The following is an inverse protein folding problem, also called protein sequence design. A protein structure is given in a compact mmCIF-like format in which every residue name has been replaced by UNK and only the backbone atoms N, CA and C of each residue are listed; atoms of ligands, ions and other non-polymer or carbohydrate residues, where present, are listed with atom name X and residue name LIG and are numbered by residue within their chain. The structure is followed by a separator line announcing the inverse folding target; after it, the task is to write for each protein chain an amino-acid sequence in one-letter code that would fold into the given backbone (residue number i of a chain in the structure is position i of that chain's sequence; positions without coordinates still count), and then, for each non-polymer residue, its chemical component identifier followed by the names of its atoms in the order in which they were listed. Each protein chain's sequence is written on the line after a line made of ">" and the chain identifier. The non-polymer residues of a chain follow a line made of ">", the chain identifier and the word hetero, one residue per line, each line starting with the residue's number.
data_IF_871171849633
#
_entry.id   IF_871171849633
#
_cell.length_a   1.000
_cell.length_b   1.000
_cell.length_c   1.000
_cell.angle_alpha   90.00
_cell.angle_beta   90.00
_cell.angle_gamma   90.00
#
_symmetry.space_group_name_H-M   'P 1'
#
loop_
_entity.id
_entity.type
_entity.pdbx_description
1 polymer ?
#
# COMPACT_ATOMS: atom_id res chain seq x y z
N UNK A 1 -5.47 45.80 66.70
CA UNK A 1 -4.84 45.46 65.35
C UNK A 1 -4.14 44.28 65.71
N UNK A 2 -4.93 43.39 64.17
CA UNK A 2 -3.96 41.86 64.05
C UNK A 2 -3.94 41.17 65.20
N UNK A 3 -4.33 39.71 64.87
CA UNK A 3 -4.62 38.81 64.07
C UNK A 3 -5.46 37.65 63.62
N UNK A 4 -6.48 37.49 62.79
CA UNK A 4 -6.80 36.06 62.32
C UNK A 4 -5.84 35.48 61.99
N UNK A 5 -6.34 34.23 63.07
CA UNK A 5 -5.63 32.48 63.14
C UNK A 5 -6.81 31.54 62.78
N UNK A 6 -7.25 31.42 61.62
CA UNK A 6 -7.99 30.37 60.61
C UNK A 6 -6.79 29.01 61.00
N UNK A 7 -7.31 28.19 62.10
CA UNK A 7 -7.42 26.92 62.22
C UNK A 7 -7.71 25.67 61.52
N UNK A 8 -7.05 25.44 60.10
CA UNK A 8 -7.74 23.79 59.84
C UNK A 8 -8.40 24.30 58.25
N UNK A 9 -7.99 23.87 57.40
CA UNK A 9 -8.44 22.77 56.56
C UNK A 9 -7.48 23.18 55.23
N UNK A 10 -6.84 22.12 55.41
CA UNK A 10 -5.58 22.00 54.36
C UNK A 10 -6.37 20.99 53.42
N UNK A 11 -7.07 21.22 52.61
CA UNK A 11 -7.85 20.09 51.43
C UNK A 11 -6.63 20.25 49.98
N UNK A 12 -5.60 18.94 50.37
CA UNK A 12 -4.47 19.07 49.47
C UNK A 12 -5.77 18.23 48.55
N UNK A 13 -6.48 18.83 46.96
CA UNK A 13 -6.61 18.63 45.93
C UNK A 13 -5.43 17.84 45.12
N UNK A 14 -5.40 16.29 45.72
CA UNK A 14 -4.46 15.62 44.51
C UNK A 14 -5.02 15.49 43.58
N UNK A 15 -4.65 16.64 42.29
CA UNK A 15 -4.74 16.71 40.99
C UNK A 15 -4.27 15.55 40.43
N UNK A 16 -4.37 14.25 40.12
CA UNK A 16 -4.26 13.13 39.59
C UNK A 16 -3.92 13.76 37.83
N UNK A 17 -2.93 14.12 37.80
CA UNK A 17 -3.26 14.42 35.97
C UNK A 17 -2.89 13.00 35.37
N UNK A 18 -4.39 12.08 34.73
CA UNK A 18 -4.24 11.29 34.12
C UNK A 18 -3.68 11.67 33.14
N UNK A 19 -2.06 11.29 33.00
CA UNK A 19 -1.36 11.04 31.49
C UNK A 19 -1.91 10.16 31.05
N UNK A 20 -2.82 10.77 29.63
CA UNK A 20 -3.67 10.52 28.41
C UNK A 20 -2.42 9.28 28.32
N UNK A 21 -2.45 8.20 28.00
CA UNK A 21 -1.53 7.58 27.05
C UNK A 21 -1.09 7.61 25.75
N UNK A 22 -0.44 8.74 25.49
CA UNK A 22 -0.06 9.10 23.77
C UNK A 22 -0.18 7.92 23.35
N UNK A 23 -0.88 7.79 22.54
CA UNK A 23 -0.69 6.24 21.48
C UNK A 23 0.17 6.30 20.09
N UNK A 24 0.81 5.81 21.28
CA UNK A 24 2.09 5.16 19.77
C UNK A 24 3.32 6.62 19.32
N UNK A 25 4.51 6.44 19.54
CA UNK A 25 5.60 7.59 19.18
C UNK A 25 5.89 6.92 17.72
N UNK A 26 5.09 5.39 17.37
CA UNK A 26 5.82 5.27 15.71
C UNK A 26 5.73 6.47 14.77
N UNK A 27 6.17 7.70 14.53
CA UNK A 27 5.89 8.22 13.42
C UNK A 27 7.18 8.60 12.31
N UNK A 28 6.90 9.43 10.96
CA UNK A 28 8.73 9.47 10.66
C UNK A 28 9.38 10.32 10.91
N UNK A 29 9.47 10.59 12.41
CA UNK A 29 10.31 11.10 12.62
C UNK A 29 10.69 10.70 13.82
N UNK A 30 10.07 9.63 14.80
CA UNK A 30 10.41 8.99 15.86
C UNK A 30 10.19 7.73 15.87
N UNK A 31 10.88 6.75 15.78
CA UNK A 31 11.05 5.42 15.78
C UNK A 31 10.95 4.69 17.14
N UNK A 32 10.98 5.24 18.28
CA UNK A 32 10.94 4.71 19.79
C UNK A 32 9.82 3.36 19.73
N UNK A 33 8.48 3.34 18.95
CA UNK A 33 7.48 2.52 19.43
C UNK A 33 6.77 1.81 18.20
N UNK A 34 8.31 2.11 17.02
CA UNK A 34 7.65 1.42 16.22
C UNK A 34 8.70 -0.16 15.79
N UNK A 35 7.68 -1.04 15.23
CA UNK A 35 8.35 -2.71 15.50
C UNK A 35 8.58 -3.18 13.96
N UNK A 36 9.91 -3.92 14.12
CA UNK A 36 10.36 -4.38 13.09
C UNK A 36 9.50 -5.63 12.81
N UNK A 37 9.87 -6.00 11.82
CA UNK A 37 9.27 -7.53 11.43
C UNK A 37 9.27 -8.55 11.93
N UNK A 38 10.41 -8.99 11.91
CA UNK A 38 11.41 -9.41 13.35
C UNK A 38 11.12 -8.63 14.92
N UNK A 39 10.42 -9.10 15.44
CA UNK A 39 10.45 -8.55 17.13
C UNK A 39 11.50 -8.48 17.86
N UNK A 40 12.81 -9.11 17.48
CA UNK A 40 13.98 -9.35 18.01
C UNK A 40 14.55 -8.18 17.99
N UNK A 41 14.31 -7.17 16.70
CA UNK A 41 15.20 -6.44 15.83
C UNK A 41 15.08 -4.85 16.53
N UNK A 42 16.00 -4.18 16.78
CA UNK A 42 15.42 -2.96 17.32
C UNK A 42 16.18 -1.98 16.42
N UNK A 43 17.13 -2.43 15.04
CA UNK A 43 17.43 -1.84 13.81
C UNK A 43 17.29 -2.22 12.80
N UNK A 44 15.96 -1.85 12.16
CA UNK A 44 15.31 -2.60 10.61
C UNK A 44 15.11 -1.71 9.79
N UNK A 45 15.16 -2.17 8.71
CA UNK A 45 14.06 -1.73 7.79
C UNK A 45 12.58 -1.56 7.60
N UNK A 46 11.55 -1.05 7.82
CA UNK A 46 10.41 -0.81 8.08
C UNK A 46 9.55 -0.74 6.41
N UNK A 47 9.78 -2.31 5.87
CA UNK A 47 8.79 -2.47 4.62
C UNK A 47 7.74 -3.03 4.32
N UNK A 48 6.51 -2.07 3.36
CA UNK A 48 5.79 -2.99 3.27
C UNK A 48 5.84 -4.22 2.33
N UNK A 49 4.70 -4.93 2.85
CA UNK A 49 4.52 -6.52 2.11
C UNK A 49 3.17 -6.21 1.48
N UNK A 50 3.02 -6.06 0.13
CA UNK A 50 2.11 -5.90 -0.99
C UNK A 50 1.84 -7.31 -1.29
N UNK A 51 0.34 -7.49 -0.93
CA UNK A 51 -0.05 -8.83 -1.30
C UNK A 51 -1.58 -8.66 -2.27
N UNK A 52 -2.08 -9.47 -3.10
CA UNK A 52 -3.15 -9.71 -3.99
C UNK A 52 -4.29 -10.11 -2.58
N UNK A 53 -5.36 -9.73 -2.34
CA UNK A 53 -6.64 -9.94 -1.84
C UNK A 53 -7.35 -11.06 -2.70
N UNK A 54 -7.49 -12.29 -1.79
CA UNK A 54 -8.56 -13.43 -2.59
C UNK A 54 -10.15 -12.81 -2.50
N UNK A 55 -9.85 -12.45 -0.99
CA UNK A 55 -11.04 -11.83 -1.01
C UNK A 55 -12.03 -10.97 -1.43
N UNK A 56 -11.13 -9.92 -1.61
CA UNK A 56 -11.01 -8.91 -2.86
C UNK A 56 -11.64 -9.14 -4.19
N UNK A 57 -10.74 -9.85 -4.58
CA UNK A 57 -10.91 -10.60 -5.93
C UNK A 57 -12.54 -11.68 -5.95
N UNK A 58 -12.96 -11.88 -4.83
CA UNK A 58 -14.42 -12.91 -5.32
C UNK A 58 -15.23 -11.81 -4.66
N UNK A 59 -15.15 -11.05 -3.79
CA UNK A 59 -16.24 -10.53 -3.37
C UNK A 59 -16.74 -8.64 -3.42
N UNK A 60 -15.66 -8.13 -3.77
CA UNK A 60 -16.02 -7.10 -4.80
C UNK A 60 -16.77 -7.38 -6.05
N UNK A 61 -17.95 -6.27 -5.95
CA UNK A 61 -18.77 -6.33 -7.21
C UNK A 61 -19.08 -7.22 -7.92
N UNK A 62 -19.46 -8.33 -6.75
CA UNK A 62 -20.05 -9.38 -6.88
C UNK A 62 -18.98 -10.69 -7.69
N UNK A 63 -17.89 -10.06 -7.23
CA UNK A 63 -16.65 -10.98 -7.71
C UNK A 63 -16.48 -10.91 -9.50
N UNK A 64 -15.59 -11.74 -10.05
CA UNK A 64 -14.88 -12.13 -10.95
C UNK A 64 -16.30 -12.01 -12.12
N UNK A 65 -16.72 -11.30 -13.48
CA UNK A 65 -17.38 -11.59 -14.34
C UNK A 65 -17.11 -12.05 -15.84
N UNK A 66 -17.50 -12.70 -16.23
CA UNK A 66 -17.31 -13.47 -17.72
C UNK A 66 -18.33 -12.82 -18.67
N UNK A 67 -18.58 -11.94 -19.59
CA UNK A 67 -19.09 -12.23 -20.25
C UNK A 67 -18.65 -12.77 -22.04
N UNK A 68 -20.27 -13.13 -22.22
CA UNK A 68 -20.00 -13.98 -23.41
C UNK A 68 -19.15 -13.33 -25.05
N UNK A 69 -18.99 -14.01 -26.07
CA UNK A 69 -18.63 -13.19 -26.72
C UNK A 69 -19.83 -12.59 -27.93
N UNK A 70 -20.92 -13.40 -28.20
CA UNK A 70 -22.13 -12.82 -28.35
C UNK A 70 -22.95 -11.78 -27.70
N UNK A 71 -22.25 -11.44 -26.39
CA UNK A 71 -23.19 -10.49 -25.53
C UNK A 71 -23.59 -8.87 -26.14
N UNK A 72 -24.97 -8.87 -25.61
CA UNK A 72 -25.44 -7.38 -27.02
C UNK A 72 -24.87 -6.40 -26.26
N UNK A 73 -23.83 -5.93 -25.33
CA UNK A 73 -23.69 -4.46 -24.36
C UNK A 73 -22.09 -4.78 -24.94
N UNK A 74 -21.50 -3.51 -24.36
CA UNK A 74 -20.35 -2.94 -24.82
C UNK A 74 -19.08 -3.91 -24.15
N UNK A 75 -19.48 -4.85 -23.44
CA UNK A 75 -18.36 -5.92 -22.18
C UNK A 75 -18.86 -7.58 -23.37
N UNK A 76 -18.97 -7.53 -24.64
CA UNK A 76 -18.81 -8.69 -25.33
C UNK A 76 -17.07 -9.57 -25.21
N UNK A 77 -17.14 -10.55 -24.74
CA UNK A 77 -16.13 -10.94 -24.71
C UNK A 77 -15.13 -10.91 -24.12
N UNK A 78 -15.41 -10.07 -23.07
CA UNK A 78 -14.36 -9.51 -21.43
C UNK A 78 -14.60 -9.92 -20.09
N UNK A 79 -13.55 -10.52 -19.53
CA UNK A 79 -13.52 -10.25 -18.48
C UNK A 79 -13.12 -9.81 -17.64
N UNK A 80 -14.06 -9.25 -15.94
CA UNK A 80 -13.96 -8.02 -15.31
C UNK A 80 -13.46 -8.97 -13.95
N UNK A 81 -12.50 -8.56 -13.50
CA UNK A 81 -11.88 -8.28 -12.41
C UNK A 81 -11.66 -7.16 -11.63
N UNK A 82 -11.94 -7.54 -10.17
CA UNK A 82 -11.75 -6.32 -9.15
C UNK A 82 -10.68 -6.82 -8.25
N UNK A 83 -9.96 -5.69 -7.80
CA UNK A 83 -8.70 -7.12 -6.67
C UNK A 83 -8.20 -5.41 -6.24
N UNK A 84 -8.38 -5.70 -4.94
CA UNK A 84 -7.58 -5.06 -3.55
C UNK A 84 -6.04 -5.70 -3.46
N UNK A 85 -4.86 -4.48 -3.28
CA UNK A 85 -3.87 -5.13 -2.58
C UNK A 85 -3.40 -4.58 -1.36
N UNK A 86 -3.84 -5.20 -0.51
CA UNK A 86 -3.47 -5.18 1.07
C UNK A 86 -1.90 -4.79 1.23
N UNK A 87 -1.32 -3.58 2.27
CA UNK A 87 -0.13 -3.97 2.56
C UNK A 87 -0.07 -4.58 4.25
N UNK A 88 0.54 -6.11 4.08
CA UNK A 88 0.33 -6.60 5.15
C UNK A 88 2.30 -6.32 5.98
N UNK A 89 2.79 -5.14 5.34
CA UNK A 89 4.31 -5.11 5.77
C UNK A 89 4.43 -4.59 7.17
N UNK A 90 5.51 -4.24 7.61
CA UNK A 90 5.33 -3.33 8.82
C UNK A 90 5.80 -1.98 8.51
N UNK A 91 5.93 -1.15 7.07
CA UNK A 91 6.24 0.30 6.93
C UNK A 91 5.15 0.90 5.79
N UNK A 92 4.73 1.50 5.34
CA UNK A 92 4.24 2.56 4.10
C UNK A 92 5.16 2.07 3.12
N UNK A 93 3.76 1.93 2.21
CA UNK A 93 4.05 2.06 0.58
C UNK A 93 4.74 3.76 0.30
N UNK A 94 5.77 4.18 0.76
CA UNK A 94 5.84 5.48 0.35
C UNK A 94 6.61 5.62 -0.81
N UNK A 95 5.29 6.21 -1.91
CA UNK A 95 6.44 6.42 -3.70
C UNK A 95 6.23 8.03 -3.64
N UNK A 96 7.38 8.21 -4.40
CA UNK A 96 7.42 9.79 -4.82
C UNK A 96 7.96 10.04 -5.96
N UNK A 97 7.59 11.22 -6.68
CA UNK A 97 7.99 11.17 -7.83
C UNK A 97 9.76 11.95 -8.38
N UNK A 98 10.15 12.19 -7.35
CA UNK A 98 11.75 12.99 -6.98
C UNK A 98 12.31 12.52 -5.95
N UNK A 99 13.38 12.83 -6.02
CA UNK A 99 14.32 12.19 -4.98
C UNK A 99 14.18 12.64 -3.55
N UNK A 100 15.54 12.28 -2.46
CA UNK A 100 15.43 13.32 -1.08
C UNK A 100 15.91 14.87 -1.21
N UNK A 101 16.35 15.02 -2.22
CA UNK A 101 17.14 16.51 -2.74
C UNK A 101 15.74 17.15 -3.61
N UNK A 102 14.74 16.61 -4.20
CA UNK A 102 13.62 16.54 -4.68
C UNK A 102 14.15 17.29 -6.52
N UNK A 103 14.71 16.41 -6.92
CA UNK A 103 14.93 16.30 -8.34
C UNK A 103 13.89 15.18 -8.84
N UNK A 104 13.35 15.61 -10.20
CA UNK A 104 12.55 14.41 -10.92
C UNK A 104 13.12 14.18 -11.97
N UNK A 105 13.49 13.07 -12.41
CA UNK A 105 13.99 12.14 -13.49
C UNK A 105 13.24 11.82 -14.31
N UNK A 106 13.04 12.27 -15.77
CA UNK A 106 12.47 11.66 -16.70
C UNK A 106 13.17 10.99 -18.03
N UNK A 107 12.56 9.65 -18.57
CA UNK A 107 13.18 8.75 -19.44
C UNK A 107 12.38 9.18 -20.83
N UNK A 108 13.55 9.70 -21.68
CA UNK A 108 12.57 10.00 -23.49
C UNK A 108 13.64 9.55 -24.12
N UNK A 109 12.88 8.14 -24.44
CA UNK A 109 13.73 7.32 -25.44
C UNK A 109 14.73 6.66 -24.73
N UNK A 110 16.07 6.70 -25.00
CA UNK A 110 16.93 6.16 -24.60
C UNK A 110 18.04 7.38 -23.44
N UNK A 111 17.16 8.82 -23.84
CA UNK A 111 17.98 9.52 -22.49
C UNK A 111 17.22 10.03 -20.99
N UNK A 112 17.74 10.17 -20.34
CA UNK A 112 17.56 10.58 -18.87
C UNK A 112 17.80 11.70 -18.80
N UNK A 113 16.71 12.69 -18.88
CA UNK A 113 16.50 14.08 -18.30
C UNK A 113 15.89 14.60 -17.09
N UNK A 114 17.08 15.55 -16.36
CA UNK A 114 16.91 15.83 -14.85
C UNK A 114 16.69 16.88 -15.02
N UNK A 115 15.44 17.49 -14.32
CA UNK A 115 14.46 18.51 -14.18
C UNK A 115 14.34 18.96 -12.56
N UNK A 116 15.09 20.06 -12.25
CA UNK A 116 14.91 21.06 -11.04
C UNK A 116 13.06 21.14 -11.14
N UNK A 117 12.31 20.81 -10.32
CA UNK A 117 11.04 21.34 -9.76
C UNK A 117 10.81 20.91 -8.55
N UNK A 118 11.41 21.43 -7.10
CA UNK A 118 10.35 21.00 -5.99
C UNK A 118 9.24 21.44 -5.78
N UNK A 119 8.74 22.08 -6.35
CA UNK A 119 7.05 23.31 -6.37
C UNK A 119 6.71 22.85 -7.80
N UNK A 120 6.88 22.28 -8.83
CA UNK A 120 6.41 22.39 -9.61
C UNK A 120 5.22 20.89 -10.21
N UNK A 121 3.89 21.48 -10.35
CA UNK A 121 3.38 20.23 -11.09
C UNK A 121 4.03 20.11 -12.06
N UNK A 122 4.05 18.56 -12.36
CA UNK A 122 5.23 18.11 -12.98
C UNK A 122 4.43 17.41 -14.44
N UNK A 123 2.81 17.62 -14.58
CA UNK A 123 1.80 17.90 -15.46
C UNK A 123 1.95 18.39 -16.80
N UNK A 124 3.18 19.12 -17.15
CA UNK A 124 3.86 19.99 -18.48
C UNK A 124 5.18 19.03 -19.12
N UNK A 125 5.72 18.45 -18.76
CA UNK A 125 6.93 17.93 -19.35
C UNK A 125 6.73 16.81 -20.25
N UNK A 126 7.12 17.24 -21.25
CA UNK A 126 7.02 16.76 -22.44
C UNK A 126 8.60 16.29 -23.07
N UNK A 127 8.93 15.36 -24.34
CA UNK A 127 9.73 15.30 -24.26
C UNK A 127 10.35 15.69 -25.75
N UNK A 128 11.48 16.42 -25.63
CA UNK A 128 11.64 17.23 -27.36
C UNK A 128 11.61 16.46 -28.40
N UNK A 129 11.69 14.59 -28.32
CA UNK A 129 11.72 14.19 -29.34
C UNK A 129 10.17 13.68 -29.54
N UNK A 130 9.37 14.43 -29.05
CA UNK A 130 7.89 14.00 -29.07
C UNK A 130 6.99 12.71 -28.40
N UNK A 131 8.24 12.06 -27.88
CA UNK A 131 8.20 10.83 -26.96
C UNK A 131 7.16 11.09 -25.73
N UNK A 132 6.53 10.31 -25.10
CA UNK A 132 5.67 10.02 -23.82
C UNK A 132 7.06 10.38 -22.58
N UNK A 133 6.61 11.39 -21.94
CA UNK A 133 7.91 11.10 -20.79
C UNK A 133 7.80 9.95 -19.66
N UNK A 134 8.81 9.41 -19.31
CA UNK A 134 8.63 8.39 -18.23
C UNK A 134 8.81 8.96 -16.90
N UNK A 135 8.00 9.28 -15.35
CA UNK A 135 9.12 10.00 -14.73
C UNK A 135 9.44 8.79 -13.87
N UNK A 136 10.93 8.87 -13.36
CA UNK A 136 11.24 7.61 -12.50
C UNK A 136 11.01 7.98 -10.56
N UNK A 137 10.06 6.98 -10.49
CA UNK A 137 9.23 6.81 -9.15
C UNK A 137 10.84 6.77 -8.20
N UNK A 138 10.59 7.17 -6.64
CA UNK A 138 11.20 6.77 -6.03
C UNK A 138 10.37 6.25 -4.69
N UNK A 139 10.68 4.97 -4.42
CA UNK A 139 10.01 4.49 -3.14
C UNK A 139 10.90 4.67 -1.83
N UNK A 140 10.89 6.03 -0.84
CA UNK A 140 10.72 6.08 0.40
C UNK A 140 10.62 4.41 1.29
N UNK A 141 12.45 3.85 2.24
CA UNK A 141 12.27 3.08 2.59
C UNK A 141 12.43 3.95 3.97
N UNK A 142 11.41 3.86 4.87
CA UNK A 142 11.67 3.95 6.61
C UNK A 142 12.36 3.19 7.29
N UNK A 143 13.41 3.51 8.29
CA UNK A 143 14.54 2.82 8.89
C UNK A 143 14.17 3.43 10.59
N UNK A 144 13.87 1.98 11.51
CA UNK A 144 14.17 1.86 12.89
C UNK A 144 15.52 1.77 12.99
N UNK A 145 16.21 3.10 13.66
CA UNK A 145 17.60 2.81 14.24
C UNK A 145 17.70 2.06 15.44
N UNK A 146 18.92 1.69 15.78
CA UNK A 146 18.95 0.92 17.37
C UNK A 146 18.64 2.32 18.26
N UNK A 147 18.85 3.48 18.25
CA UNK A 147 18.37 4.23 19.62
C UNK A 147 17.17 4.92 19.63
N UNK A 148 16.31 4.51 18.58
CA UNK A 148 14.97 4.67 18.79
C UNK A 148 14.75 6.13 17.77
N UNK A 149 15.59 6.33 17.14
CA UNK A 149 15.39 7.91 16.07
C UNK A 149 14.99 6.99 14.91
N UNK A 150 14.43 7.53 13.59
CA UNK A 150 13.76 6.96 12.62
C UNK A 150 14.50 7.95 11.27
N UNK A 151 14.90 7.23 10.79
CA UNK A 151 16.31 7.61 9.53
C UNK A 151 15.14 7.00 8.21
N UNK A 152 15.64 7.58 7.08
CA UNK A 152 14.96 6.60 5.71
C UNK A 152 15.84 7.26 4.83
N UNK A 153 15.93 6.01 3.54
CA UNK A 153 16.70 5.93 2.08
C UNK A 153 15.42 5.78 1.10
N UNK A 154 16.15 6.47 -0.10
CA UNK A 154 15.22 6.49 -1.20
C UNK A 154 15.72 5.41 -1.88
N UNK A 155 14.98 4.37 -3.22
CA UNK A 155 15.38 3.68 -3.96
C UNK A 155 14.61 3.90 -5.06
N UNK A 156 15.27 3.79 -6.24
CA UNK A 156 14.42 4.05 -7.68
C UNK A 156 13.38 2.57 -8.13
N UNK A 157 12.42 3.16 -8.33
CA UNK A 157 10.88 2.12 -8.00
C UNK A 157 10.08 2.11 -8.66
N UNK A 158 10.60 1.77 -10.39
CA UNK A 158 9.93 2.16 -11.38
C UNK A 158 9.82 2.96 -12.06
N UNK A 159 8.78 2.77 -12.97
CA UNK A 159 8.40 4.71 -13.53
C UNK A 159 7.06 4.74 -13.60
N UNK A 160 6.66 6.27 -13.73
CA UNK A 160 5.29 6.74 -13.88
C UNK A 160 4.88 7.53 -15.07
N UNK A 161 3.95 7.03 -15.76
CA UNK A 161 3.64 7.90 -17.02
C UNK A 161 2.35 8.92 -16.93
N UNK A 162 2.36 10.46 -16.90
CA UNK A 162 1.64 11.27 -16.01
C UNK A 162 0.75 11.01 -17.79
N UNK A 163 -0.89 11.14 -17.13
CA UNK A 163 -2.14 11.59 -18.29
C UNK A 163 -2.85 12.23 -18.37
N UNK A 164 -2.51 13.25 -18.84
CA UNK A 164 -2.99 14.63 -19.14
C UNK A 164 -4.38 14.61 -18.57
N UNK A 165 -5.43 13.99 -19.85
CA UNK A 165 -6.82 13.97 -19.57
C UNK A 165 -7.43 13.43 -18.54
N UNK A 166 -6.57 12.98 -17.18
CA UNK A 166 -7.28 12.68 -16.27
C UNK A 166 -6.47 13.62 -14.83
N UNK A 167 -5.32 14.28 -15.30
CA UNK A 167 -4.89 14.81 -14.30
C UNK A 167 -4.24 14.45 -13.34
N UNK A 168 -3.61 12.76 -13.51
CA UNK A 168 -2.60 11.90 -12.66
C UNK A 168 -2.00 11.53 -13.28
N UNK A 169 -0.80 10.59 -12.60
CA UNK A 169 0.35 9.73 -12.91
C UNK A 169 -0.54 8.19 -12.52
N UNK A 170 0.41 7.81 -13.66
CA UNK A 170 0.15 6.11 -14.02
C UNK A 170 1.23 5.37 -13.47
N UNK A 171 1.38 4.59 -12.49
CA UNK A 171 2.79 3.20 -12.33
C UNK A 171 2.80 2.68 -13.44
N UNK A 172 3.78 2.48 -14.42
CA UNK A 172 4.04 1.57 -15.12
C UNK A 172 4.08 -0.08 -14.81
N UNK A 173 3.29 -0.86 -15.14
CA UNK A 173 3.25 -2.22 -15.48
C UNK A 173 2.70 -2.54 -13.56
N UNK A 174 2.57 -1.65 -12.72
CA UNK A 174 1.88 -1.79 -11.41
C UNK A 174 1.27 -3.56 -11.15
N UNK A 175 0.21 -3.94 -12.32
CA UNK A 175 0.07 -5.18 -11.87
C UNK A 175 0.21 -5.59 -13.63
N UNK A 176 0.45 -6.88 -13.15
CA UNK A 176 1.11 -7.80 -14.72
C UNK A 176 -0.13 -9.00 -14.32
N UNK A 177 -0.69 -9.05 -15.46
CA UNK A 177 -1.86 -10.22 -15.63
C UNK A 177 -1.79 -11.46 -16.28
N UNK A 178 -2.22 -12.63 -16.39
CA UNK A 178 -1.67 -13.32 -17.99
C UNK A 178 -3.06 -13.94 -17.17
N UNK A 179 -3.84 -14.10 -18.43
CA UNK A 179 -4.98 -15.47 -19.08
C UNK A 179 -4.79 -16.70 -19.36
N UNK A 180 -4.72 -18.04 -18.32
CA UNK A 180 -4.31 -19.29 -18.66
C UNK A 180 -5.49 -20.38 -18.59
N UNK A 181 -4.89 -21.16 -19.89
CA UNK A 181 -5.80 -22.31 -19.70
C UNK A 181 -6.12 -23.60 -18.67
N UNK A 182 -6.72 -23.80 -17.94
CA UNK A 182 -6.13 -25.22 -16.99
C UNK A 182 -5.87 -26.74 -18.23
N UNK A 183 -4.81 -26.83 -17.12
CA UNK A 183 -4.49 -28.54 -17.62
C UNK A 183 -4.23 -28.94 -17.01
N UNK A 184 -5.06 -30.13 -17.03
CA UNK A 184 -5.67 -31.46 -15.83
C UNK A 184 -4.61 -32.06 -15.03
N UNK A 185 -3.24 -32.15 -15.85
CA UNK A 185 -2.32 -32.91 -15.66
C UNK A 185 -1.21 -32.12 -14.95
N UNK A 186 -1.35 -30.78 -15.32
CA UNK A 186 -0.32 -30.09 -14.49
C UNK A 186 -1.51 -29.56 -12.88
N UNK A 187 -0.52 -30.06 -11.62
CA UNK A 187 -1.31 -29.11 -10.59
C UNK A 187 -0.83 -28.07 -10.38
N UNK A 188 -0.04 -27.36 -10.63
CA UNK A 188 0.14 -25.60 -10.66
C UNK A 188 -0.16 -25.19 -11.81
N UNK A 189 -0.86 -23.83 -11.41
CA UNK A 189 -1.68 -22.87 -12.22
C UNK A 189 -1.01 -22.33 -12.61
N UNK A 190 0.26 -21.99 -12.22
CA UNK A 190 1.40 -21.10 -12.45
C UNK A 190 2.48 -21.67 -13.60
N UNK A 191 2.06 -23.11 -13.92
CA UNK A 191 2.69 -23.47 -14.98
C UNK A 191 1.61 -23.82 -16.29
N UNK A 192 0.13 -23.32 -16.18
CA UNK A 192 -0.83 -23.79 -17.01
C UNK A 192 -0.85 -22.88 -17.78
N UNK A 193 -0.75 -22.87 -19.35
CA UNK A 193 -0.73 -22.43 -20.80
C UNK A 193 -1.16 -20.92 -20.59
N UNK A 194 -0.53 -19.94 -21.05
CA UNK A 194 -0.33 -18.61 -20.94
C UNK A 194 -1.47 -18.61 -22.56
N UNK A 195 -2.20 -17.80 -22.23
CA UNK A 195 -3.09 -17.75 -23.98
C UNK A 195 -3.18 -16.28 -24.12
N UNK A 196 -3.57 -15.19 -23.19
CA UNK A 196 -3.42 -13.74 -23.40
C UNK A 196 -1.94 -13.83 -22.24
N UNK A 197 -1.55 -12.31 -22.26
CA UNK A 197 -0.81 -11.46 -21.18
C UNK A 197 -1.61 -9.88 -21.64
N UNK A 198 -1.52 -9.09 -20.33
CA UNK A 198 -1.66 -8.28 -20.13
C UNK A 198 -0.82 -7.31 -18.95
N UNK A 199 -0.61 -5.78 -19.05
CA UNK A 199 -0.18 -4.90 -18.11
C UNK A 199 -0.90 -4.03 -17.96
N UNK A 200 -1.89 -3.43 -16.79
CA UNK A 200 -2.29 -2.31 -16.43
C UNK A 200 -1.44 -1.64 -15.64
N UNK A 201 -1.70 -0.43 -16.94
CA UNK A 201 -1.52 0.75 -16.36
C UNK A 201 -1.54 0.86 -14.89
N UNK A 202 -0.95 0.78 -13.81
CA UNK A 202 -1.00 1.47 -12.38
C UNK A 202 -1.74 2.61 -12.18
N UNK A 203 -2.87 2.75 -11.35
CA UNK A 203 -3.59 4.31 -10.94
C UNK A 203 -2.19 5.05 -9.91
N UNK A 204 -2.13 5.66 -9.69
CA UNK A 204 -1.55 6.40 -9.04
C UNK A 204 -1.05 5.72 -7.21
N UNK A 205 -0.31 5.07 -6.89
CA UNK A 205 0.04 4.20 -5.70
C UNK A 205 -0.11 5.14 -4.70
N UNK A 206 -1.04 4.81 -3.57
CA UNK A 206 -1.58 5.19 -2.62
C UNK A 206 -2.43 4.35 -1.64
N UNK A 207 -2.27 4.81 0.03
CA UNK A 207 -2.98 4.10 0.59
C UNK A 207 -4.42 4.27 0.37
N UNK A 208 -5.38 3.75 -0.23
CA UNK A 208 -6.60 4.35 -0.95
C UNK A 208 -7.45 3.99 0.36
N UNK A 209 -7.42 2.96 1.08
CA UNK A 209 -7.83 3.14 2.42
C UNK A 209 -7.76 1.78 4.00
N UNK A 210 -7.98 1.91 4.67
CA UNK A 210 -7.49 1.27 5.75
C UNK A 210 -8.24 0.05 5.81
N UNK A 211 -7.65 -1.10 6.13
CA UNK A 211 -8.23 -2.26 7.12
C UNK A 211 -8.97 -2.29 7.31
N UNK A 212 -10.36 -3.22 7.46
CA UNK A 212 -10.90 -2.69 8.43
C UNK A 212 -11.01 -2.57 10.24
N UNK A 213 -11.86 -1.94 10.72
CA UNK A 213 -11.99 -2.23 12.25
C UNK A 213 -13.55 -2.73 12.75
N UNK A 214 -14.11 -3.15 11.78
CA UNK A 214 -14.66 -4.60 12.09
C UNK A 214 -15.74 -4.94 10.35
N UNK A 215 -16.79 -5.95 10.68
CA UNK A 215 -17.77 -6.30 9.83
C UNK A 215 -17.93 -5.41 9.35
N UNK A 216 -18.46 -3.97 9.51
CA UNK A 216 -19.49 -2.83 8.67
C UNK A 216 -18.35 -2.06 7.96
N UNK A 217 -17.06 -2.31 7.87
CA UNK A 217 -15.95 -1.37 7.30
C UNK A 217 -16.08 -1.71 5.58
N UNK A 218 -15.79 -1.03 4.83
CA UNK A 218 -15.47 -1.11 3.70
C UNK A 218 -14.37 -2.16 3.49
N UNK A 219 -13.59 -1.71 3.47
CA UNK A 219 -12.47 -2.85 3.12
C UNK A 219 -12.56 -4.54 4.07
N UNK A 220 -13.48 -4.54 4.87
CA UNK A 220 -13.79 -5.67 5.70
C UNK A 220 -13.01 -7.05 4.95
N UNK A 221 -12.47 -7.78 5.30
CA UNK A 221 -11.56 -8.94 4.64
C UNK A 221 -11.13 -9.19 3.29
N UNK A 222 -10.36 -8.16 2.98
CA UNK A 222 -9.40 -7.61 2.59
C UNK A 222 -8.40 -8.00 3.03
N UNK A 223 -8.22 -7.35 4.50
CA UNK A 223 -6.30 -7.76 4.89
C UNK A 223 -6.73 -9.44 5.48
N UNK A 224 -5.48 -9.63 5.15
CA UNK A 224 -5.48 -10.84 6.37
C UNK A 224 -3.99 -11.18 6.46
N UNK A 225 -3.82 -12.18 7.08
CA UNK A 225 -2.55 -12.90 7.41
C UNK A 225 -2.28 -13.99 6.10
N UNK A 226 -2.94 -13.94 5.52
CA UNK A 226 -2.96 -15.27 3.85
C UNK A 226 -3.86 -14.66 3.32
N UNK A 227 -2.98 -14.54 2.28
CA UNK A 227 -3.99 -13.63 1.25
C UNK A 227 -3.68 -14.42 -0.66
N UNK A 228 -2.35 -15.29 -0.69
CA UNK A 228 -2.35 -16.33 -1.83
C UNK A 228 -3.48 -17.41 -1.99
N UNK A 229 -3.96 -17.47 -1.29
CA UNK A 229 -4.90 -18.66 -1.41
C UNK A 229 -6.34 -18.76 -0.62
N UNK A 230 -7.45 -18.45 -1.60
CA UNK A 230 -8.57 -18.58 -0.98
C UNK A 230 -8.59 -20.28 -0.53
N UNK A 231 -10.37 -20.22 0.65
CA UNK A 231 -10.53 -21.67 0.61
C UNK A 231 -11.03 -22.50 -0.24
N UNK A 232 -11.68 -21.37 -1.15
CA UNK A 232 -11.90 -22.17 -2.52
C UNK A 232 -11.15 -23.25 -3.45
N UNK A 233 -10.07 -21.79 -3.30
CA UNK A 233 -8.88 -22.23 -4.65
C UNK A 233 -7.83 -23.48 -3.86
N UNK A 234 -8.22 -23.31 -2.37
CA UNK A 234 -7.41 -25.03 -1.79
C UNK A 234 -8.29 -25.86 -1.72
N UNK A 235 -9.68 -25.78 -1.77
CA UNK A 235 -10.69 -27.27 -2.63
C UNK A 235 -10.12 -27.87 -3.80
N UNK A 236 -9.75 -26.80 -4.44
CA UNK A 236 -9.58 -27.22 -6.10
C UNK A 236 -8.07 -27.65 -6.34
N UNK A 237 -6.81 -27.14 -5.22
CA UNK A 237 -5.96 -27.33 -5.34
C UNK A 237 -4.94 -27.82 -3.82
N UNK A 238 -5.04 -28.69 -3.42
CA UNK A 238 -4.95 -29.14 -1.55
C UNK A 238 -3.66 -29.33 -1.60
N UNK A 239 -2.69 -29.39 -2.84
CA UNK A 239 -1.33 -29.57 -2.59
C UNK A 239 -0.83 -28.14 -2.07
N UNK A 240 -1.49 -27.07 -2.17
CA UNK A 240 -1.32 -25.72 -1.89
C UNK A 240 -1.45 -25.37 0.09
N UNK A 241 -2.36 -25.92 -0.02
CA UNK A 241 -2.70 -25.96 1.69
C UNK A 241 -1.80 -26.28 2.68
N UNK A 242 -1.40 -25.35 3.17
CA UNK A 242 -0.18 -24.88 4.10
C UNK A 242 -0.85 -24.68 5.76
N UNK A 243 -2.18 -25.22 5.47
CA UNK A 243 -3.11 -25.01 7.07
C UNK A 243 -3.61 -23.82 7.24
N UNK A 244 -2.86 -22.91 6.60
CA UNK A 244 -3.80 -21.24 6.68
C UNK A 244 -5.01 -20.97 6.18
N UNK A 245 -5.54 -22.36 5.52
CA UNK A 245 -6.70 -21.97 4.79
C UNK A 245 -7.42 -20.26 4.82
N UNK A 246 -6.80 -19.74 3.90
CA UNK A 246 -6.97 -18.13 3.06
C UNK A 246 -6.62 -16.94 4.46
N UNK A 247 -6.59 -17.34 5.74
CA UNK A 247 -6.07 -16.54 7.01
C UNK A 247 -7.17 -16.30 7.40
N UNK A 248 -6.46 -15.14 8.51
CA UNK A 248 -7.86 -15.02 9.72
C UNK A 248 -7.41 -13.40 9.30
N UNK A 249 -8.50 -13.11 9.13
CA UNK A 249 -9.43 -11.46 8.91
C UNK A 249 -8.30 -10.53 9.77
N UNK A 250 -7.30 -9.75 9.14
CA UNK A 250 -6.62 -8.18 10.12
C UNK A 250 -7.54 -7.29 10.15
N UNK A 251 -7.12 -6.64 11.25
CA UNK A 251 -7.54 -5.30 11.91
C UNK A 251 -6.73 -4.14 11.87
N UNK A 252 -7.33 -3.08 11.61
CA UNK A 252 -6.14 -1.51 12.10
C UNK A 252 -4.71 -2.21 12.99
N UNK A 253 -5.39 -2.66 14.20
CA UNK A 253 -4.66 -2.75 15.49
C UNK A 253 -4.09 -4.23 15.17
N UNK A 254 -3.87 -5.01 14.39
CA UNK A 254 -2.98 -6.04 13.99
C UNK A 254 -1.98 -5.15 12.56
N UNK A 255 -1.93 -4.00 12.96
CA UNK A 255 -0.83 -3.12 11.78
C UNK A 255 -0.03 -2.82 13.14
N UNK A 256 1.25 -3.56 12.97
CA UNK A 256 2.30 -2.72 14.66
C UNK A 256 2.18 -0.87 14.22
N UNK A 257 2.80 -0.98 12.99
CA UNK A 257 3.23 0.43 12.75
C UNK A 257 2.33 1.32 11.58
N UNK A 258 1.18 1.15 12.41
CA UNK A 258 -0.02 1.50 11.31
C UNK A 258 -0.34 2.85 11.49
N UNK A 259 -0.07 3.68 10.29
CA UNK A 259 -0.33 5.34 10.00
C UNK A 259 0.71 5.59 10.18
N UNK A 260 2.04 5.06 10.34
CA UNK A 260 3.44 5.66 10.12
C UNK A 260 3.37 5.83 8.35
N UNK A 261 4.11 7.31 7.86
CA UNK A 261 3.67 7.67 6.70
C UNK A 261 2.47 8.49 6.81
N UNK A 262 1.52 8.69 7.47
CA UNK A 262 0.53 9.47 7.29
C UNK A 262 -1.32 9.42 6.35
N UNK A 263 -0.87 8.12 5.99
CA UNK A 263 -2.25 7.68 4.92
C UNK A 263 -3.15 8.76 3.97
N UNK A 264 -2.47 10.11 4.33
CA UNK A 264 -2.89 11.04 3.20
C UNK A 264 -1.47 11.09 2.03
N UNK A 265 -1.48 10.17 1.18
CA UNK A 265 -0.44 10.34 -0.25
C UNK A 265 -1.61 10.68 -1.44
N UNK A 266 -1.44 12.00 -1.72
CA UNK A 266 -1.94 13.02 -2.71
C UNK A 266 -1.03 12.46 -4.49
N UNK A 267 -2.71 12.27 -5.05
CA UNK A 267 -2.26 11.77 -6.62
C UNK A 267 -1.44 13.19 -7.46
N UNK A 268 -1.84 14.24 -6.77
CA UNK A 268 -1.36 15.53 -7.38
C UNK A 268 0.33 15.81 -7.60
N UNK A 269 1.08 15.88 -8.39
CA UNK A 269 1.98 16.25 -8.22
C UNK A 269 2.38 17.28 -7.17
#
# INVERSE_FOLDING_TARGET
>A
MNKMNIKNLLFISLIIIWSNSLYGQCTVNDATDCQCLNQSENDCDLLPDITLSWYGLENVSDGPTEYAQDDPSANAGRLRISVSTPNDGVGPLTVRGVDDNGWAYFICGDDTIIQTDPSSNLSGFNCDNGEEPKQITFQRIYHRNTDGSMSYYDRMAGTMTYHPTHGHNHSDDWGVFTLRTMDENEPNPLNWPIVSDGAKMGFCLMDYGTCGTGTSSTYYGHCRDENRYSPDYLEYFPEFDNGTNGGNVKYNSDFPNFGLGGGSYGCSP
#
